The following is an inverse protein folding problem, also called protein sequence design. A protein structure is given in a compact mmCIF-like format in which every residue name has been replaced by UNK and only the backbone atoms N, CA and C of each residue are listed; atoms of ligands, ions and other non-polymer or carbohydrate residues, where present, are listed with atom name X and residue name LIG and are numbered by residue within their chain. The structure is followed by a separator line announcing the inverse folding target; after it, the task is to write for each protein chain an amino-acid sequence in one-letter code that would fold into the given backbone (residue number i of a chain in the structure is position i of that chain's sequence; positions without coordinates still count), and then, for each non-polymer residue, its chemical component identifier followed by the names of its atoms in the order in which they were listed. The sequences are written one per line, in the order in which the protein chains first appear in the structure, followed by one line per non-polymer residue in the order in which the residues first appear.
data_IF_052373125792
#
_entry.id   IF_052373125792
#
_cell.length_a   1.000
_cell.length_b   1.000
_cell.length_c   1.000
_cell.angle_alpha   90.00
_cell.angle_beta   90.00
_cell.angle_gamma   90.00
#
_symmetry.space_group_name_H-M   'P 1'
#
loop_
_entity.id
_entity.type
_entity.pdbx_description
1 polymer ?
#
# COMPACT_ATOMS: atom_id res chain seq x y z
N UNK A 1 5.98 -4.41 17.60
CA UNK A 1 4.78 -4.68 16.89
C UNK A 1 4.17 -6.21 17.33
N UNK A 2 3.21 -6.80 17.16
CA UNK A 2 2.79 -8.05 17.37
C UNK A 2 1.92 -8.51 15.75
N UNK A 3 1.52 -9.57 15.56
CA UNK A 3 0.75 -10.18 14.43
C UNK A 3 -0.74 -9.63 14.76
N UNK A 4 -0.83 -9.56 16.12
CA UNK A 4 -2.73 -8.64 16.33
C UNK A 4 -2.35 -7.11 16.00
N UNK A 5 -1.44 -6.77 16.19
CA UNK A 5 -1.22 -5.32 15.79
C UNK A 5 -0.78 -4.70 14.35
N UNK A 6 -1.28 -6.06 13.54
CA UNK A 6 -0.79 -5.70 12.31
C UNK A 6 -2.23 -4.82 11.20
N UNK A 7 -1.90 -3.83 10.13
CA UNK A 7 -3.52 -3.33 9.61
C UNK A 7 -4.11 -4.18 9.16
N UNK A 8 -5.58 -4.07 9.46
CA UNK A 8 -6.29 -4.66 9.06
C UNK A 8 -7.51 -3.80 8.01
N UNK A 9 -6.93 -2.89 7.49
CA UNK A 9 -7.46 -2.39 6.14
C UNK A 9 -6.34 -1.90 5.49
N UNK A 10 -6.48 -1.54 4.24
CA UNK A 10 -5.94 -0.56 3.31
C UNK A 10 -5.54 0.48 3.99
N UNK A 11 -6.67 1.26 4.49
CA UNK A 11 -6.22 2.76 4.90
C UNK A 11 -5.06 2.35 6.18
N UNK A 12 -5.24 1.68 7.33
CA UNK A 12 -4.63 1.69 8.31
C UNK A 12 -3.10 1.25 7.60
N UNK A 13 -3.25 0.42 6.63
CA UNK A 13 -1.84 -0.29 6.07
C UNK A 13 -1.17 1.33 5.42
N UNK A 14 -1.68 1.82 4.91
CA UNK A 14 -0.88 3.14 4.27
C UNK A 14 -0.55 4.18 4.93
N UNK A 15 -1.73 4.72 6.55
CA UNK A 15 -1.08 5.33 7.02
C UNK A 15 0.32 4.81 7.97
N UNK A 16 -0.01 3.33 8.05
CA UNK A 16 1.41 2.89 9.00
C UNK A 16 2.83 3.01 8.16
N UNK A 17 2.83 3.03 6.45
CA UNK A 17 3.30 2.85 5.47
C UNK A 17 3.94 4.71 5.50
N UNK A 18 3.16 4.98 5.42
CA UNK A 18 3.77 6.74 5.38
C UNK A 18 3.95 7.23 6.49
N UNK A 19 3.70 6.79 8.25
CA UNK A 19 4.77 7.07 9.06
C UNK A 19 6.21 6.53 8.87
N UNK A 20 6.06 5.15 8.31
CA UNK A 20 7.83 4.63 7.36
C UNK A 20 8.27 6.01 6.43
N UNK A 21 8.00 6.58 5.89
CA UNK A 21 7.82 7.28 4.45
C UNK A 21 7.95 6.54 3.61
N UNK A 22 7.58 4.71 3.10
CA UNK A 22 7.27 3.96 1.82
C UNK A 22 6.53 4.82 1.41
N UNK A 23 5.34 5.16 1.42
CA UNK A 23 4.52 5.91 0.55
C UNK A 23 3.98 7.24 1.15
N UNK A 24 4.20 8.20 0.35
CA UNK A 24 3.96 9.93 0.62
C UNK A 24 3.27 10.31 1.37
N UNK A 25 3.11 10.81 2.25
CA UNK A 25 1.90 11.67 3.06
C UNK A 25 1.15 12.77 2.29
N UNK A 26 1.62 13.62 1.38
CA UNK A 26 1.37 14.64 0.60
C UNK A 26 2.12 14.29 -0.98
N UNK A 27 1.45 14.74 -1.75
CA UNK A 27 1.34 14.58 -3.54
C UNK A 27 0.92 15.98 -3.95
N UNK A 28 2.05 16.02 -4.92
CA UNK A 28 1.35 17.88 -5.45
C UNK A 28 1.08 17.12 -7.10
N UNK A 29 -0.12 17.70 -7.63
CA UNK A 29 0.14 17.48 -9.54
C UNK A 29 0.86 18.09 -10.20
N UNK A 30 0.94 18.24 -11.55
CA UNK A 30 1.86 18.86 -12.39
C UNK A 30 1.57 20.50 -12.35
N UNK A 31 0.56 21.03 -11.66
CA UNK A 31 -0.08 22.19 -11.50
C UNK A 31 0.75 22.68 -10.00
N UNK A 32 1.75 21.95 -9.60
CA UNK A 32 1.49 22.47 -8.07
C UNK A 32 0.40 22.26 -6.81
N UNK A 33 -0.42 21.86 -7.35
CA UNK A 33 -1.68 21.74 -6.01
C UNK A 33 -2.07 21.11 -5.24
N UNK A 34 -1.68 20.91 -4.07
CA UNK A 34 -1.80 19.42 -3.34
C UNK A 34 -2.89 18.55 -4.08
N UNK A 35 -2.79 17.59 -3.57
CA UNK A 35 -3.56 16.23 -4.34
C UNK A 35 -4.22 15.83 -2.59
N UNK A 36 -5.26 15.27 -2.58
CA UNK A 36 -6.03 14.47 -1.36
C UNK A 36 -5.83 13.12 -2.09
N UNK A 37 -5.16 12.29 -0.50
CA UNK A 37 -5.33 10.54 -1.07
C UNK A 37 -7.11 10.35 -0.94
N UNK A 38 -7.76 9.60 -1.43
CA UNK A 38 -8.88 8.86 -1.76
C UNK A 38 -8.36 7.00 -1.49
N UNK A 39 -9.38 6.53 -0.41
CA UNK A 39 -9.63 5.27 -0.85
C UNK A 39 -11.12 4.73 -1.12
N UNK A 40 -11.15 4.22 -2.41
CA UNK A 40 -12.48 3.40 -2.90
C UNK A 40 -12.03 2.03 -3.55
N UNK A 41 -12.16 1.04 -4.40
CA UNK A 41 -11.89 -0.02 -5.30
C UNK A 41 -10.43 0.16 -5.59
N UNK A 42 -9.87 1.41 -5.53
CA UNK A 42 -8.46 1.46 -5.63
C UNK A 42 -8.41 2.72 -4.81
N UNK A 43 -6.67 2.89 -4.46
CA UNK A 43 -6.06 3.97 -3.49
C UNK A 43 -5.63 4.79 -5.02
N UNK A 44 -5.98 6.29 -4.81
CA UNK A 44 -5.72 7.18 -5.69
C UNK A 44 -5.28 8.54 -4.97
N UNK A 45 -4.53 9.59 -5.44
CA UNK A 45 -4.43 10.66 -5.22
C UNK A 45 -5.45 11.62 -6.17
N UNK A 46 -5.75 12.70 -6.15
CA UNK A 46 -7.18 13.43 -6.10
C UNK A 46 -6.65 14.98 -6.14
N UNK A 47 -6.32 15.83 -7.48
CA UNK A 47 -6.44 17.04 -7.38
C UNK A 47 -7.86 17.80 -7.22
N UNK A 48 -8.14 18.62 -6.30
CA UNK A 48 -9.18 18.59 -6.10
C UNK A 48 -10.18 20.20 -6.76
N UNK A 49 -9.20 20.96 -7.21
CA UNK A 49 -8.94 22.23 -8.39
C UNK A 49 -9.65 21.80 -9.31
N UNK A 50 -10.98 22.59 -9.68
CA UNK A 50 -11.97 21.95 -10.44
C UNK A 50 -11.41 21.62 -11.96
N UNK A 51 -10.50 23.26 -12.19
CA UNK A 51 -10.06 23.21 -13.65
C UNK A 51 -9.24 22.15 -13.69
N UNK A 52 -8.52 21.86 -12.69
CA UNK A 52 -7.08 20.66 -13.10
C UNK A 52 -7.25 19.21 -12.56
N UNK A 53 -8.44 19.07 -11.97
CA UNK A 53 -9.10 17.48 -11.87
C UNK A 53 -8.98 16.01 -12.02
N UNK A 54 -7.03 17.11 -11.93
CA UNK A 54 -5.71 15.34 -12.19
C UNK A 54 -5.83 14.43 -10.88
N UNK A 55 -5.45 12.98 -11.79
CA UNK A 55 -5.42 11.93 -10.93
C UNK A 55 -4.19 10.78 -11.10
N UNK A 56 -4.04 10.61 -9.76
CA UNK A 56 -2.77 10.18 -10.06
C UNK A 56 -3.23 8.60 -9.06
N UNK A 57 -2.59 7.38 -9.24
CA UNK A 57 -2.49 6.34 -8.68
C UNK A 57 -1.97 6.22 -7.42
N UNK A 58 -2.13 5.93 -6.56
CA UNK A 58 -1.60 5.50 -5.02
C UNK A 58 -0.45 5.38 -5.17
N UNK A 59 -0.54 3.68 -5.63
CA UNK A 59 0.95 3.31 -6.12
C UNK A 59 1.74 4.05 -6.89
N UNK A 60 1.93 4.92 -7.48
CA UNK A 60 2.71 5.42 -8.53
C UNK A 60 3.45 6.24 -8.00
N UNK A 61 4.95 5.92 -8.58
CA UNK A 61 6.26 6.09 -8.04
C UNK A 61 6.56 6.28 -6.44
N UNK A 62 5.85 5.27 -6.03
CA UNK A 62 6.81 4.34 -4.73
C UNK A 62 6.90 2.57 -4.54
N UNK A 63 7.33 1.82 -3.75
CA UNK A 63 7.45 0.86 -3.74
C UNK A 63 6.80 -0.29 -4.06
N UNK A 64 4.98 0.37 -4.31
CA UNK A 64 4.40 -0.59 -4.39
C UNK A 64 3.65 -0.03 -6.53
N UNK A 65 4.27 0.50 -6.71
CA UNK A 65 4.52 0.73 -8.33
C UNK A 65 4.54 -0.67 -8.88
N UNK A 66 3.30 -1.41 -10.00
CA UNK A 66 3.27 -2.20 -10.92
C UNK A 66 2.79 -3.50 -9.85
N UNK A 67 2.41 -3.45 -8.57
CA UNK A 67 2.15 -4.16 -7.80
C UNK A 67 0.91 -4.87 -7.42
N UNK A 68 0.64 -6.10 -7.78
CA UNK A 68 -0.98 -6.78 -7.35
C UNK A 68 -1.58 -7.26 -5.96
N UNK A 69 -0.16 -6.94 -5.37
CA UNK A 69 -0.98 -7.36 -4.11
C UNK A 69 -1.39 -6.51 -3.08
N UNK A 70 -2.42 -6.54 -2.54
CA UNK A 70 -2.69 -5.60 -1.39
C UNK A 70 -2.03 -5.18 -0.76
N UNK A 71 -1.87 -3.40 0.01
CA UNK A 71 -0.79 -3.22 0.77
C UNK A 71 -1.10 -3.66 2.26
N UNK A 72 -2.42 -4.21 2.55
CA UNK A 72 -2.36 -4.94 4.07
C UNK A 72 -1.42 -6.06 3.56
N UNK A 73 -1.45 -7.27 2.67
CA UNK A 73 -0.92 -8.28 2.46
C UNK A 73 0.51 -8.02 2.67
N UNK A 74 0.89 -6.92 2.15
CA UNK A 74 2.24 -6.44 1.87
C UNK A 74 3.26 -6.49 3.19
N UNK A 75 2.17 -5.71 4.29
CA UNK A 75 2.82 -5.57 5.33
C UNK A 75 2.89 -6.84 6.22
N UNK A 76 1.68 -7.52 6.39
CA UNK A 76 1.68 -9.04 6.69
C UNK A 76 2.47 -9.75 6.01
N UNK A 77 3.81 -10.21 5.05
CA UNK A 77 4.34 -10.81 4.14
C UNK A 77 5.94 -10.09 4.92
N UNK A 78 5.88 -9.39 5.03
CA UNK A 78 7.07 -8.50 5.62
C UNK A 78 7.19 -8.99 6.98
N UNK A 79 6.20 -8.40 7.69
CA UNK A 79 6.17 -8.92 9.27
C UNK A 79 6.53 -10.53 9.34
N UNK A 80 5.62 -11.15 8.90
CA UNK A 80 6.30 -12.61 8.21
C UNK A 80 7.40 -13.64 8.68
N UNK A 81 8.25 -12.81 7.16
CA UNK A 81 9.46 -12.40 6.98
C UNK A 81 10.49 -12.11 7.99
N UNK A 82 10.40 -10.93 8.49
CA UNK A 82 11.17 -10.73 9.04
C UNK A 82 11.18 -11.45 10.59
N UNK A 83 10.02 -12.60 11.04
CA UNK A 83 9.66 -13.16 12.29
C UNK A 83 9.94 -14.97 12.16
N UNK A 84 11.07 -14.88 10.81
CA UNK A 84 11.06 -16.02 10.50
C UNK A 84 9.66 -17.11 10.60
N UNK A 85 8.58 -17.02 10.05
CA UNK A 85 7.45 -17.85 10.67
C UNK A 85 7.62 -18.35 9.07
N UNK A 86 8.13 -18.13 7.93
CA UNK A 86 8.49 -18.26 6.75
C UNK A 86 8.82 -19.69 6.07
N UNK A 87 7.88 -20.88 6.35
CA UNK A 87 7.55 -21.73 4.64
C UNK A 87 6.56 -20.72 3.94
N UNK A 88 6.86 -20.63 2.48
CA UNK A 88 5.80 -20.12 1.55
C UNK A 88 4.68 -21.00 1.88
N UNK A 89 4.31 -22.51 2.66
CA UNK A 89 3.05 -22.61 2.72
C UNK A 89 2.42 -21.65 3.61
N UNK A 90 3.40 -21.76 4.64
CA UNK A 90 2.58 -20.90 6.00
C UNK A 90 1.85 -19.42 5.91
N UNK A 91 3.12 -18.94 4.61
CA UNK A 91 1.93 -17.06 3.88
C UNK A 91 0.96 -17.75 2.95
N UNK A 92 0.95 -18.73 2.18
CA UNK A 92 -0.03 -19.43 1.54
C UNK A 92 -1.06 -19.43 1.73
N UNK A 93 -0.84 -20.43 3.03
CA UNK A 93 -2.16 -20.33 3.99
C UNK A 93 -2.82 -19.36 4.60
N UNK A 94 -2.36 -18.36 5.43
CA UNK A 94 -2.56 -17.19 6.17
C UNK A 94 -2.79 -16.05 5.48
N UNK A 95 -2.03 -15.99 4.10
CA UNK A 95 -2.34 -14.38 4.03
C UNK A 95 -2.50 -14.60 1.97
N UNK A 96 -3.24 -15.83 2.07
CA UNK A 96 -4.16 -16.15 0.75
C UNK A 96 -3.03 -16.07 -0.38
N UNK A 97 -1.74 -15.57 -0.24
CA UNK A 97 -1.31 -15.96 -1.83
C UNK A 97 -0.89 -17.14 -2.44
N UNK A 98 -1.10 -16.54 -3.68
CA UNK A 98 -1.35 -18.36 -4.50
C UNK A 98 0.77 -17.92 -4.86
N UNK A 99 0.84 -18.93 -5.15
CA UNK A 99 2.54 -19.83 -5.47
C UNK A 99 2.92 -19.03 -6.54
N UNK A 100 2.02 -18.84 -7.34
CA UNK A 100 2.93 -17.70 -8.52
C UNK A 100 2.91 -16.23 -8.25
N UNK A 101 1.92 -16.29 -6.92
CA UNK A 101 2.35 -14.34 -6.98
C UNK A 101 4.05 -14.40 -6.73
N UNK A 102 4.10 -13.22 -7.77
CA UNK A 102 5.97 -12.95 -7.51
C UNK A 102 5.87 -11.70 -6.52
N UNK A 103 6.27 -11.56 -5.45
CA UNK A 103 6.49 -11.24 -4.66
C UNK A 103 7.79 -10.05 -5.02
N UNK A 104 7.83 -8.50 -4.83
CA UNK A 104 9.27 -7.55 -5.82
C UNK A 104 9.35 -7.19 -4.28
#
# INVERSE_FOLDING_TARGET
MGIWNLPASEKDAVELLQGYGTIPNERTCKNSHKMKLYFGKQIFWKCNVEECNQHLGGRTGNWFEGSRISIVTAVRFIYCWCKELTSIKFCAEELGIADKTVID
#
